data_IF_389011580157
#
_entry.id   IF_389011580157
#
_cell.length_a   1.000
_cell.length_b   1.000
_cell.length_c   1.000
_cell.angle_alpha   90.00
_cell.angle_beta   90.00
_cell.angle_gamma   90.00
#
_symmetry.space_group_name_H-M   'P 1'
#
loop_
_entity.id
_entity.type
_entity.pdbx_description
1 polymer ?
#
# COMPACT_ATOMS: atom_id res chain seq x y z
N UNK A 1 -16.60 34.76 22.91
CA UNK A 1 -17.90 33.87 22.44
C UNK A 1 -17.42 32.81 20.92
N UNK A 2 -16.35 33.66 20.37
CA UNK A 2 -15.72 33.12 19.59
C UNK A 2 -14.87 31.86 19.11
N UNK A 3 -14.69 31.63 20.35
CA UNK A 3 -13.51 30.35 20.84
C UNK A 3 -14.24 28.98 20.47
N UNK A 4 -15.77 28.88 21.11
CA UNK A 4 -16.15 27.73 20.94
C UNK A 4 -16.37 27.11 19.51
N UNK A 5 -17.26 27.99 18.68
CA UNK A 5 -17.59 28.03 17.46
C UNK A 5 -16.35 26.93 16.73
N UNK A 6 -14.91 27.90 16.74
CA UNK A 6 -13.63 27.45 16.29
C UNK A 6 -13.44 25.76 16.50
N UNK A 7 -13.64 25.35 18.01
CA UNK A 7 -13.32 24.30 18.45
C UNK A 7 -14.12 22.61 18.03
N UNK A 8 -15.73 23.30 17.81
CA UNK A 8 -16.73 22.67 17.35
C UNK A 8 -16.33 22.10 15.51
N UNK A 9 -15.67 23.08 15.14
CA UNK A 9 -15.34 22.92 13.47
C UNK A 9 -13.90 22.20 13.28
N UNK A 10 -12.91 22.21 14.32
CA UNK A 10 -11.84 21.77 14.29
C UNK A 10 -11.88 19.91 14.31
N UNK A 11 -12.84 19.61 15.91
CA UNK A 11 -13.47 18.84 15.98
C UNK A 11 -14.01 17.63 14.81
N UNK A 12 -15.57 18.46 14.01
CA UNK A 12 -16.09 18.14 13.43
C UNK A 12 -15.12 17.62 11.90
N UNK A 13 -14.39 18.28 11.13
CA UNK A 13 -13.35 18.27 10.39
C UNK A 13 -12.32 17.02 10.99
N UNK A 14 -11.94 16.65 11.94
CA UNK A 14 -10.82 15.72 12.33
C UNK A 14 -11.73 14.66 12.36
N UNK A 15 -13.06 14.62 12.96
CA UNK A 15 -13.78 13.13 12.78
C UNK A 15 -14.34 12.78 11.42
N UNK A 16 -14.48 13.88 10.37
CA UNK A 16 -15.14 13.25 9.22
C UNK A 16 -13.48 13.08 8.55
N UNK A 17 -12.71 13.48 8.42
CA UNK A 17 -11.73 12.79 8.18
C UNK A 17 -11.23 11.86 8.41
N UNK A 18 -10.84 11.10 9.45
CA UNK A 18 -11.08 10.03 10.44
C UNK A 18 -11.41 8.39 9.63
N UNK A 19 -13.08 9.16 9.69
CA UNK A 19 -14.24 8.40 9.60
C UNK A 19 -13.81 7.68 8.10
N UNK A 20 -13.46 8.83 7.15
CA UNK A 20 -13.01 8.50 5.53
C UNK A 20 -12.12 6.99 5.49
N UNK A 21 -11.07 7.54 6.49
CA UNK A 21 -9.84 6.48 6.15
C UNK A 21 -10.07 4.80 6.62
N UNK A 22 -11.28 4.68 7.46
CA UNK A 22 -11.94 3.34 8.48
C UNK A 22 -12.75 2.76 7.42
N UNK A 23 -13.44 3.26 6.13
CA UNK A 23 -14.12 2.11 5.36
C UNK A 23 -13.43 1.74 4.15
N UNK A 24 -12.01 2.20 3.64
CA UNK A 24 -10.81 1.42 2.88
C UNK A 24 -10.50 0.09 2.90
N UNK A 25 -10.43 -0.34 4.85
CA UNK A 25 -10.32 -1.60 5.18
C UNK A 25 -11.00 -2.49 5.14
N UNK A 26 -12.55 -2.17 5.19
CA UNK A 26 -13.62 -3.35 5.15
C UNK A 26 -14.60 -3.85 3.92
N UNK A 27 -14.41 -2.98 2.71
CA UNK A 27 -14.70 -3.67 1.55
C UNK A 27 -13.78 -5.06 1.38
N UNK A 28 -14.73 -5.68 1.34
CA UNK A 28 -14.18 -7.21 0.58
C UNK A 28 -13.48 -7.27 -0.66
N UNK A 29 -12.28 -7.92 -0.69
CA UNK A 29 -11.90 -7.68 -2.50
C UNK A 29 -12.26 -8.63 -3.13
N UNK A 30 -12.63 -9.33 -3.41
CA UNK A 30 -13.40 -10.76 -4.15
C UNK A 30 -14.08 -9.72 -5.16
N UNK A 31 -14.39 -8.45 -4.93
CA UNK A 31 -15.24 -8.13 -5.98
C UNK A 31 -14.46 -6.74 -6.60
N UNK A 32 -12.93 -6.76 -6.58
CA UNK A 32 -12.18 -5.67 -7.20
C UNK A 32 -11.36 -6.32 -8.19
N UNK A 33 -12.35 -6.35 -9.88
CA UNK A 33 -11.62 -6.06 -10.59
C UNK A 33 -10.34 -5.63 -11.08
N UNK A 34 -9.54 -5.80 -10.47
CA UNK A 34 -8.11 -5.02 -11.39
C UNK A 34 -7.93 -4.98 -12.63
N UNK A 35 -7.90 -3.73 -13.45
CA UNK A 35 -7.48 -3.40 -14.64
C UNK A 35 -5.66 -4.19 -14.83
N UNK A 36 -5.67 -4.58 -15.99
CA UNK A 36 -4.08 -5.27 -16.18
C UNK A 36 -3.22 -4.87 -15.68
N UNK A 37 -3.15 -3.14 -16.00
CA UNK A 37 -1.92 -2.42 -14.86
C UNK A 37 -1.57 -2.54 -14.03
N UNK A 38 -2.90 -2.82 -12.90
CA UNK A 38 -2.99 -2.80 -11.49
C UNK A 38 -2.56 -4.81 -11.17
N UNK A 39 -3.24 -5.65 -11.39
CA UNK A 39 -2.17 -6.61 -11.82
C UNK A 39 -1.16 -7.04 -12.08
N UNK A 40 -0.60 -6.43 -12.88
CA UNK A 40 0.80 -6.36 -13.30
C UNK A 40 1.65 -5.69 -12.10
N UNK A 41 1.22 -4.27 -11.70
CA UNK A 41 1.84 -3.81 -10.31
C UNK A 41 1.85 -5.04 -8.92
N UNK A 42 0.54 -5.25 -8.52
CA UNK A 42 0.43 -6.11 -7.73
C UNK A 42 1.16 -7.54 -7.76
N UNK A 43 1.88 -7.63 -8.81
CA UNK A 43 2.61 -8.80 -9.15
C UNK A 43 3.91 -8.46 -8.53
N UNK A 44 4.40 -7.11 -8.69
CA UNK A 44 6.14 -6.46 -8.51
C UNK A 44 5.46 -6.44 -7.39
N UNK A 45 4.39 -5.55 -6.62
CA UNK A 45 5.01 -5.67 -5.53
C UNK A 45 4.48 -6.77 -4.61
N UNK A 46 4.01 -8.27 -5.02
CA UNK A 46 4.23 -9.47 -4.37
C UNK A 46 5.57 -10.09 -4.14
N UNK A 47 5.75 -10.06 -5.24
CA UNK A 47 7.56 -9.83 -5.75
C UNK A 47 8.51 -9.63 -4.28
N UNK A 48 8.31 -8.01 -5.10
CA UNK A 48 8.85 -7.43 -3.70
C UNK A 48 8.55 -7.62 -2.17
N UNK A 49 7.36 -8.05 -1.90
CA UNK A 49 7.17 -8.27 -0.09
C UNK A 49 7.63 -9.77 0.40
N UNK A 50 7.96 -10.62 -0.94
CA UNK A 50 8.44 -12.31 -0.73
C UNK A 50 10.08 -11.53 -0.33
N UNK A 51 10.65 -11.06 -0.74
CA UNK A 51 12.10 -10.35 -0.09
C UNK A 51 11.56 -10.65 1.27
N UNK A 52 10.85 -9.31 1.84
CA UNK A 52 10.64 -9.39 3.07
C UNK A 52 10.46 -10.00 3.72
N UNK A 53 9.81 -11.13 3.26
CA UNK A 53 9.02 -12.20 4.20
C UNK A 53 10.64 -13.27 4.50
N UNK A 54 11.21 -13.60 3.57
CA UNK A 54 12.25 -14.46 3.85
C UNK A 54 13.32 -13.73 4.35
N UNK A 55 13.30 -12.04 4.48
CA UNK A 55 14.58 -11.79 5.80
C UNK A 55 13.75 -10.54 6.81
N UNK A 56 12.83 -10.85 7.17
CA UNK A 56 12.22 -9.95 8.26
C UNK A 56 12.74 -8.91 8.76
N UNK A 57 14.22 -9.16 9.59
CA UNK A 57 14.70 -8.21 10.10
C UNK A 57 16.17 -7.37 9.87
N UNK A 58 16.34 -7.81 8.94
CA UNK A 58 17.51 -7.79 7.52
C UNK A 58 16.93 -6.22 6.90
N UNK A 59 18.44 -5.07 7.03
CA UNK A 59 17.97 -3.76 6.33
C UNK A 59 18.72 -4.28 4.98
N UNK A 60 18.19 -3.42 3.39
CA UNK A 60 18.36 -3.68 2.62
C UNK A 60 19.52 -4.32 1.97
N UNK A 61 21.02 -3.90 2.84
CA UNK A 61 21.98 -3.91 2.47
C UNK A 61 22.83 -4.95 3.35
N UNK A 62 22.10 -5.64 3.78
CA UNK A 62 22.20 -6.92 4.69
C UNK A 62 21.73 -7.93 3.89
N UNK A 63 20.48 -8.12 2.78
CA UNK A 63 21.15 -8.65 1.73
C UNK A 63 21.61 -9.06 1.37
N UNK A 64 21.52 -10.20 0.78
CA UNK A 64 22.59 -11.42 0.20
C UNK A 64 22.37 -10.69 -1.39
N UNK A 65 23.74 -10.28 -2.31
CA UNK A 65 23.29 -9.48 -3.37
C UNK A 65 22.52 -9.96 -4.60
N UNK A 66 22.44 -10.76 -4.35
CA UNK A 66 21.37 -11.11 -5.43
C UNK A 66 19.92 -10.48 -5.11
N UNK A 67 19.54 -10.88 -3.90
CA UNK A 67 18.28 -10.39 -3.46
C UNK A 67 18.23 -8.58 -3.48
N UNK A 68 19.55 -8.05 -3.04
CA UNK A 68 19.25 -6.77 -3.02
C UNK A 68 19.08 -6.08 -4.38
N UNK A 69 19.78 -6.73 -4.95
CA UNK A 69 19.49 -6.62 -7.12
C UNK A 69 18.34 -6.62 -7.61
N UNK A 70 18.09 -7.71 -7.12
CA UNK A 70 16.33 -8.19 -7.52
C UNK A 70 15.41 -7.04 -6.89
N UNK A 71 15.34 -6.56 -5.68
CA UNK A 71 14.97 -5.71 -4.81
C UNK A 71 14.64 -3.87 -5.48
N UNK A 72 16.32 -3.86 -6.19
CA UNK A 72 16.41 -2.66 -6.53
C UNK A 72 15.59 -2.79 -7.39
N UNK A 73 15.75 -3.77 -8.93
CA UNK A 73 15.48 -4.16 -10.11
C UNK A 73 13.11 -3.66 -10.29
N UNK A 74 13.04 -4.54 -9.23
CA UNK A 74 11.47 -4.18 -8.34
C UNK A 74 10.95 -2.74 -8.16
N UNK A 75 12.50 -2.06 -7.11
CA UNK A 75 11.49 -0.83 -7.11
C UNK A 75 11.85 -0.24 -8.42
N UNK A 76 12.78 -0.01 -9.04
CA UNK A 76 12.81 0.93 -10.25
C UNK A 76 11.84 0.31 -11.33
N UNK A 77 11.00 -0.86 -11.19
CA UNK A 77 9.61 -1.43 -11.88
C UNK A 77 8.61 -0.62 -11.54
N UNK A 78 8.26 -0.85 -10.33
CA UNK A 78 7.24 -0.21 -9.46
C UNK A 78 7.46 1.27 -9.72
N UNK A 79 8.15 2.19 -9.47
CA UNK A 79 8.33 3.60 -9.81
C UNK A 79 7.94 3.92 -10.80
N UNK A 80 8.59 2.82 -11.80
CA UNK A 80 8.24 3.53 -13.53
C UNK A 80 6.80 3.00 -14.13
N UNK A 81 6.45 1.74 -13.40
CA UNK A 81 5.43 1.45 -14.35
C UNK A 81 4.26 1.56 -13.36
N UNK A 82 4.30 1.42 -12.09
CA UNK A 82 2.95 1.68 -11.15
C UNK A 82 2.84 2.79 -10.66
N UNK A 83 3.56 3.50 -9.85
CA UNK A 83 3.63 4.80 -9.32
C UNK A 83 3.14 5.47 -10.24
N UNK A 84 3.91 6.03 -11.45
CA UNK A 84 3.69 7.48 -12.22
C UNK A 84 2.47 6.76 -12.90
N UNK A 85 1.65 5.94 -12.68
CA UNK A 85 0.34 5.85 -13.90
C UNK A 85 -0.75 6.13 -13.28
N UNK A 86 -0.77 4.85 -12.00
CA UNK A 86 -1.75 4.46 -11.06
C UNK A 86 -2.00 5.81 -9.85
N UNK A 87 -3.14 5.52 -9.99
CA UNK A 87 -3.62 6.61 -8.91
C UNK A 87 -3.29 6.40 -7.71
N UNK A 88 -3.04 7.55 -6.22
CA UNK A 88 -2.65 7.12 -5.05
C UNK A 88 -3.36 5.57 -4.14
N UNK A 89 -5.55 5.61 -4.28
CA UNK A 89 -6.16 5.20 -4.17
C UNK A 89 -5.59 3.39 -5.14
N UNK A 90 -5.28 3.39 -5.78
CA UNK A 90 -4.95 1.97 -6.45
C UNK A 90 -3.71 1.61 -5.68
N UNK A 91 -2.36 2.59 -5.66
CA UNK A 91 -1.33 2.25 -5.26
C UNK A 91 -1.21 1.61 -3.67
N UNK A 92 -2.01 2.56 -2.87
CA UNK A 92 -3.09 2.22 -1.64
C UNK A 92 -3.87 0.64 -1.53
N UNK A 93 -4.53 0.49 -2.67
CA UNK A 93 -5.12 -0.64 -2.53
C UNK A 93 -4.41 -2.06 -3.04
N UNK A 94 -3.56 -1.38 -3.92
CA UNK A 94 -2.41 -3.12 -4.53
C UNK A 94 -1.26 -3.34 -3.08
N UNK A 95 -0.69 -2.69 -1.94
CA UNK A 95 -0.46 -2.62 -1.09
C UNK A 95 -1.08 -2.99 0.27
N UNK A 96 -2.16 -2.59 0.32
CA UNK A 96 -2.91 -3.16 1.51
C UNK A 96 -3.28 -4.71 0.80
N UNK A 97 -3.40 -5.03 -0.52
CA UNK A 97 -3.65 -6.46 -1.06
C UNK A 97 -2.80 -7.26 -0.12
N UNK A 98 -1.29 -6.60 -1.20
CA UNK A 98 -0.18 -7.75 -0.78
C UNK A 98 0.14 -8.16 0.81
N UNK A 99 -0.06 -6.94 1.43
CA UNK A 99 -0.14 -7.15 3.11
C UNK A 99 -1.18 -8.01 3.87
N UNK A 100 -2.54 -8.12 3.30
CA UNK A 100 -3.51 -8.89 4.04
C UNK A 100 -3.45 -10.31 3.29
N UNK A 101 -2.95 -10.30 1.90
CA UNK A 101 -2.80 -12.06 1.37
C UNK A 101 -1.07 -12.87 1.87
N UNK A 102 -0.31 -11.29 2.36
CA UNK A 102 0.67 -12.68 3.18
C UNK A 102 0.95 -12.68 4.35
N UNK A 103 -0.19 -11.72 5.46
CA UNK A 103 -0.34 -11.96 6.16
C UNK A 103 -1.21 -12.86 6.93
N UNK A 104 -2.53 -12.62 6.15
CA UNK A 104 -3.47 -13.98 6.22
C UNK A 104 -4.09 -15.08 5.24
N UNK A 105 -2.43 -14.99 4.37
CA UNK A 105 -2.99 -16.55 3.48
C UNK A 105 -4.64 -15.55 2.22
N UNK A 106 -4.94 -14.63 2.02
CA UNK A 106 -6.07 -14.33 1.44
C UNK A 106 -5.35 -14.02 -0.13
#
# INVERSE_FOLDING_TARGET
MTSILLLVIVIGIATALLGSVVFQFLTPINDVILSPVEQKCQLIANEGYKIHTIYPESNPDELPEDDMKRLVYLDEKWVKECVSILSADSIINIVNNVDRNFSYGE
#
